data_IF_019566578764
#
_entry.id   IF_019566578764
#
_cell.length_a   1.000
_cell.length_b   1.000
_cell.length_c   1.000
_cell.angle_alpha   90.00
_cell.angle_beta   90.00
_cell.angle_gamma   90.00
#
_symmetry.space_group_name_H-M   'P 1'
#
loop_
_entity.id
_entity.type
_entity.pdbx_description
1 polymer ?
#
# COMPACT_ATOMS: atom_id res chain seq x y z
N UNK A 1 20.20 -2.36 11.27
CA UNK A 1 18.63 -2.40 10.84
C UNK A 1 18.87 -1.45 9.88
N UNK A 2 18.05 -1.36 8.81
CA UNK A 2 18.01 -0.30 7.26
C UNK A 2 16.97 0.77 8.08
N UNK A 3 16.94 2.33 7.94
CA UNK A 3 15.76 2.64 8.27
C UNK A 3 15.06 3.25 7.23
N UNK A 4 13.74 3.06 7.95
CA UNK A 4 12.46 3.01 7.29
C UNK A 4 11.96 4.48 6.49
N UNK A 5 12.36 5.00 5.47
CA UNK A 5 11.68 6.10 5.21
C UNK A 5 10.55 6.00 4.52
N UNK A 6 9.93 5.57 4.19
CA UNK A 6 8.86 5.37 3.45
C UNK A 6 7.76 4.17 3.55
N UNK A 7 6.90 4.47 3.93
CA UNK A 7 6.14 3.21 4.47
C UNK A 7 4.65 3.79 3.81
N UNK A 8 3.95 2.18 2.69
CA UNK A 8 2.74 2.37 2.09
C UNK A 8 1.38 1.60 2.53
N UNK A 9 1.13 2.61 3.76
CA UNK A 9 -0.36 1.79 4.00
C UNK A 9 -1.73 2.31 3.73
N UNK A 10 -2.17 0.96 3.26
CA UNK A 10 -3.52 0.64 2.96
C UNK A 10 -4.40 -0.33 3.94
N UNK A 11 -5.04 -0.22 4.52
CA UNK A 11 -6.11 -0.75 5.52
C UNK A 11 -7.32 -1.08 4.92
N UNK A 12 -8.20 -1.82 5.19
CA UNK A 12 -9.64 -2.02 5.27
C UNK A 12 -10.08 -1.60 6.60
N UNK A 13 -9.99 -2.33 8.05
CA UNK A 13 -10.13 -2.08 8.84
C UNK A 13 -9.05 -0.91 9.19
N UNK A 14 -9.26 0.15 9.77
CA UNK A 14 -8.20 1.47 10.62
C UNK A 14 -8.39 1.58 11.82
N UNK A 15 -8.41 0.83 12.99
CA UNK A 15 -8.00 0.59 13.83
C UNK A 15 -6.72 0.56 14.37
N UNK A 16 -6.82 1.55 15.14
CA UNK A 16 -5.16 2.31 15.89
C UNK A 16 -4.39 2.48 14.51
N UNK A 17 -4.41 2.74 13.48
CA UNK A 17 -3.49 3.03 12.21
C UNK A 17 -3.53 4.57 11.92
N UNK A 18 -4.33 5.28 12.49
CA UNK A 18 -3.73 6.55 13.21
C UNK A 18 -2.79 7.13 13.66
N UNK A 19 -2.61 6.43 15.12
CA UNK A 19 -1.84 6.32 16.10
C UNK A 19 -0.72 6.09 15.70
N UNK A 20 -0.76 4.83 14.61
CA UNK A 20 0.77 4.22 14.13
C UNK A 20 1.39 4.89 13.52
N UNK A 21 0.27 5.64 12.33
CA UNK A 21 0.92 6.76 11.10
C UNK A 21 1.46 7.98 12.13
N UNK A 22 1.37 8.50 13.09
CA UNK A 22 1.63 9.73 13.74
C UNK A 22 3.07 9.18 14.56
N UNK A 23 3.06 7.63 15.28
CA UNK A 23 4.70 7.56 15.22
C UNK A 23 5.39 7.60 14.13
N UNK A 24 5.07 7.03 13.23
CA UNK A 24 6.03 7.35 12.14
C UNK A 24 6.29 7.95 11.28
N UNK A 25 5.33 9.28 11.61
CA UNK A 25 5.98 10.62 11.41
C UNK A 25 6.59 11.66 12.20
N UNK A 26 6.87 10.81 13.40
CA UNK A 26 7.85 11.77 14.71
C UNK A 26 9.35 11.17 13.75
N UNK A 27 9.31 9.91 13.34
CA UNK A 27 10.67 9.56 12.74
C UNK A 27 10.70 10.51 11.25
N UNK A 28 10.28 10.89 10.91
CA UNK A 28 10.45 11.39 9.10
C UNK A 28 9.49 10.45 8.51
N UNK A 29 9.29 9.29 8.72
CA UNK A 29 8.73 8.45 7.48
C UNK A 29 7.55 8.98 6.56
N UNK A 30 8.05 9.15 5.26
CA UNK A 30 7.02 9.57 4.35
C UNK A 30 6.09 8.52 4.18
N UNK A 31 5.09 8.44 4.00
CA UNK A 31 3.35 7.66 3.78
C UNK A 31 2.87 7.82 2.57
N UNK A 32 2.95 6.95 1.76
CA UNK A 32 1.86 6.68 0.69
C UNK A 32 0.72 5.93 1.25
N UNK A 33 -0.38 6.13 0.48
CA UNK A 33 -1.49 5.83 0.97
C UNK A 33 -2.53 6.03 -0.75
N UNK A 34 -4.14 5.17 0.01
CA UNK A 34 -5.33 5.37 -1.03
C UNK A 34 -6.35 5.46 -0.38
N UNK A 35 -7.38 6.13 -1.14
CA UNK A 35 -8.70 6.10 -0.68
C UNK A 35 -9.28 6.38 0.68
N UNK A 36 -9.94 5.86 1.36
CA UNK A 36 -10.47 6.03 2.82
C UNK A 36 -9.07 6.03 4.11
N UNK A 37 -8.12 4.93 3.29
CA UNK A 37 -7.13 5.17 4.48
C UNK A 37 -6.39 6.65 4.22
N UNK A 38 -6.15 7.07 3.22
CA UNK A 38 -5.35 8.01 3.00
C UNK A 38 -6.26 9.48 3.48
N UNK A 39 -7.57 9.81 3.62
CA UNK A 39 -8.90 10.31 4.05
C UNK A 39 -8.73 10.39 5.71
N UNK A 40 -8.15 9.83 6.21
CA UNK A 40 -8.12 8.89 7.58
C UNK A 40 -7.10 9.85 7.95
N UNK A 41 -5.87 9.51 7.36
CA UNK A 41 -4.65 10.08 7.98
C UNK A 41 -4.77 11.80 7.48
N UNK A 42 -4.98 11.96 6.58
CA UNK A 42 -5.44 13.31 6.23
C UNK A 42 -5.51 14.34 7.04
N UNK A 43 -7.01 13.43 7.79
CA UNK A 43 -8.09 14.46 8.91
C UNK A 43 -7.07 14.26 9.92
N UNK A 44 -6.59 13.28 10.22
CA UNK A 44 -5.59 13.16 11.61
C UNK A 44 -4.14 14.25 11.58
N UNK A 45 -4.37 14.92 10.41
CA UNK A 45 -2.83 15.91 10.28
C UNK A 45 -1.60 15.02 9.93
N UNK A 46 -1.40 13.93 9.11
CA UNK A 46 -0.60 13.72 8.75
C UNK A 46 -0.24 13.76 7.44
N UNK A 47 0.36 14.33 6.59
CA UNK A 47 1.02 14.60 5.40
C UNK A 47 1.45 12.87 4.70
N UNK A 48 0.34 12.77 3.75
CA UNK A 48 -0.03 11.48 3.00
C UNK A 48 0.26 11.81 1.23
N UNK A 49 1.04 11.24 0.71
CA UNK A 49 1.25 11.17 -0.88
C UNK A 49 -0.06 10.19 -1.22
N UNK A 50 -1.11 10.39 -2.09
CA UNK A 50 -1.85 9.49 -2.76
C UNK A 50 -1.14 8.44 -3.66
N UNK A 51 -1.22 7.45 -3.85
CA UNK A 51 -0.41 6.67 -4.89
C UNK A 51 -1.02 6.87 -6.44
N UNK A 52 -2.00 7.58 -6.69
CA UNK A 52 -2.58 8.11 -7.90
C UNK A 52 -1.30 9.09 -8.26
N UNK A 53 -0.75 10.02 -7.64
CA UNK A 53 -0.28 11.42 -7.51
C UNK A 53 1.09 10.83 -7.60
N UNK A 54 1.74 9.56 -6.79
CA UNK A 54 3.21 8.88 -7.18
C UNK A 54 3.18 8.69 -7.86
N UNK A 55 2.26 7.93 -8.88
CA UNK A 55 2.35 6.84 -9.84
C UNK A 55 1.82 7.58 -10.90
N UNK A 56 1.55 9.10 -11.37
CA UNK A 56 1.03 9.68 -11.95
C UNK A 56 -0.19 8.88 -12.99
N UNK A 57 -0.63 8.19 -11.90
CA UNK A 57 -1.92 6.84 -12.89
C UNK A 57 -2.99 7.16 -12.47
N UNK A 58 -4.25 7.85 -12.64
CA UNK A 58 -5.64 8.14 -12.01
C UNK A 58 -5.86 6.75 -11.59
N UNK A 59 -6.97 6.98 -10.20
CA UNK A 59 -8.06 5.58 -9.82
C UNK A 59 -8.95 6.17 -10.81
N UNK A 60 -9.15 4.45 -11.49
CA UNK A 60 -10.07 3.89 -11.87
C UNK A 60 -10.53 2.73 -12.20
N UNK A 61 -11.50 1.97 -13.05
CA UNK A 61 -12.39 1.01 -12.55
C UNK A 61 -12.98 0.44 -11.17
N UNK A 62 -13.59 1.73 -10.55
CA UNK A 62 -13.39 1.64 -9.36
C UNK A 62 -13.16 0.91 -8.03
N UNK A 63 -11.25 1.94 -8.37
CA UNK A 63 -10.08 1.66 -7.74
C UNK A 63 -9.58 -0.15 -7.81
N UNK A 64 -10.03 -1.19 -8.51
CA UNK A 64 -9.50 -2.18 -8.81
C UNK A 64 -7.86 -2.31 -9.22
N UNK A 65 -7.65 -1.52 -9.75
CA UNK A 65 -6.27 -1.24 -10.15
C UNK A 65 -4.85 -0.23 -9.27
N UNK A 66 -5.73 0.75 -8.54
CA UNK A 66 -5.33 1.69 -8.29
C UNK A 66 -3.38 1.47 -7.39
N UNK A 67 -3.40 -0.06 -7.04
CA UNK A 67 -1.76 -0.11 -6.23
C UNK A 67 -1.15 -1.05 -7.48
N UNK A 68 -1.62 -1.57 -8.50
CA UNK A 68 -1.94 -2.22 -9.37
C UNK A 68 -0.43 -1.57 -10.45
N UNK A 69 0.73 -1.05 -10.20
CA UNK A 69 1.37 -0.25 -11.26
C UNK A 69 3.10 -0.70 -10.53
N UNK A 70 3.57 -0.62 -11.74
CA UNK A 70 5.02 -0.95 -11.54
C UNK A 70 6.32 -0.10 -10.64
N UNK A 71 5.90 1.48 -10.76
CA UNK A 71 6.54 2.59 -9.61
C UNK A 71 5.98 1.74 -8.29
N UNK A 72 4.98 1.40 -7.84
CA UNK A 72 4.58 0.40 -6.46
C UNK A 72 5.48 -0.39 -6.18
N UNK A 73 4.97 -1.75 -7.00
CA UNK A 73 5.40 -3.15 -6.89
C UNK A 73 6.80 -3.05 -6.84
N UNK A 74 7.68 -2.00 -7.97
CA UNK A 74 8.63 -1.86 -8.34
C UNK A 74 9.45 -1.58 -6.96
N UNK A 75 9.16 -0.55 -6.06
CA UNK A 75 9.56 0.13 -5.01
C UNK A 75 9.72 -1.02 -3.71
N UNK A 76 8.83 -2.03 -3.71
CA UNK A 76 8.48 -3.16 -3.16
C UNK A 76 9.72 -4.58 -3.35
N UNK A 77 9.43 -4.59 -4.23
CA UNK A 77 10.14 -5.77 -4.94
C UNK A 77 11.53 -6.19 -5.77
N UNK A 78 12.29 -4.61 -5.40
CA UNK A 78 13.57 -4.04 -6.12
C UNK A 78 14.37 -4.52 -4.79
N UNK A 79 15.42 -5.62 -5.32
CA UNK A 79 16.72 -5.93 -4.33
C UNK A 79 17.71 -4.66 -4.50
N UNK A 80 17.53 -4.11 -2.82
CA UNK A 80 18.62 -2.55 -3.56
C UNK A 80 20.10 -3.68 -3.23
N UNK A 81 20.57 -4.66 -3.49
CA UNK A 81 21.86 -5.48 -3.17
C UNK A 81 21.84 -5.86 -4.92
N UNK A 82 21.23 -5.56 -5.46
CA UNK A 82 21.41 -5.72 -7.03
C UNK A 82 21.55 -4.31 -7.74
N UNK A 83 22.91 -4.02 -8.52
CA UNK A 83 23.13 -2.93 -8.53
C UNK A 83 22.59 -2.46 -10.39
N UNK A 84 21.35 -3.90 -10.85
CA UNK A 84 20.83 -3.48 -11.80
C UNK A 84 19.19 -3.03 -11.72
N UNK A 85 19.04 -3.71 -10.72
CA UNK A 85 17.37 -3.41 -9.86
C UNK A 85 17.73 -1.86 -9.33
N UNK A 86 19.14 -1.22 -8.64
CA UNK A 86 19.15 -0.17 -8.08
C UNK A 86 18.84 0.76 -9.70
N UNK A 87 19.86 0.60 -10.55
CA UNK A 87 19.94 1.40 -11.95
C UNK A 87 18.48 1.40 -12.46
N UNK A 88 17.83 0.40 -12.31
CA UNK A 88 16.05 0.30 -12.87
C UNK A 88 15.47 1.35 -12.40
N UNK A 89 15.32 1.01 -10.93
CA UNK A 89 14.51 2.32 -10.04
C UNK A 89 14.65 3.74 -10.61
N UNK A 90 15.96 4.34 -10.38
CA UNK A 90 16.37 5.32 -10.89
C UNK A 90 16.14 5.81 -12.09
N UNK A 91 16.50 5.09 -13.47
CA UNK A 91 15.89 5.32 -14.62
C UNK A 91 14.12 5.60 -14.76
N UNK A 92 13.47 5.04 -14.23
CA UNK A 92 11.86 4.69 -13.84
C UNK A 92 11.30 5.47 -12.88
N UNK A 93 12.29 6.16 -12.12
CA UNK A 93 11.63 6.94 -11.21
C UNK A 93 11.09 6.11 -9.98
N UNK A 94 11.24 5.10 -9.68
CA UNK A 94 10.80 4.01 -8.88
C UNK A 94 11.46 4.33 -7.00
N UNK A 95 10.78 4.94 -6.60
CA UNK A 95 11.24 4.86 -4.80
C UNK A 95 11.12 3.78 -3.88
N UNK A 96 11.59 3.61 -3.18
CA UNK A 96 12.39 2.44 -2.29
C UNK A 96 10.90 2.31 -1.29
N UNK A 97 9.80 1.52 -0.91
CA UNK A 97 9.28 1.16 0.10
C UNK A 97 9.52 0.27 1.20
N UNK A 98 9.85 0.95 1.91
CA UNK A 98 10.67 -0.10 3.72
C UNK A 98 9.60 -0.46 4.42
N UNK A 99 8.63 -0.50 4.38
CA UNK A 99 7.56 -0.62 5.06
C UNK A 99 5.99 -1.11 4.25
N UNK A 100 5.38 -2.35 4.23
CA UNK A 100 4.06 -1.92 3.79
C UNK A 100 3.32 -2.67 5.38
N UNK A 101 1.77 -1.98 5.45
CA UNK A 101 0.71 -1.78 6.09
C UNK A 101 -0.35 -2.40 5.49
N UNK A 102 -0.41 -3.60 5.51
CA UNK A 102 -1.98 -3.70 5.03
C UNK A 102 -2.86 -4.69 5.40
N UNK A 103 -3.79 -4.43 5.89
CA UNK A 103 -4.99 -5.55 6.07
C UNK A 103 -6.10 -5.76 4.72
N UNK A 104 -6.59 -6.82 4.74
CA UNK A 104 -7.60 -7.32 3.98
C UNK A 104 -8.25 -6.90 3.55
N UNK A 105 -9.15 -6.82 2.72
CA UNK A 105 -10.83 -6.75 2.75
C UNK A 105 -11.69 -7.92 3.52
N UNK A 106 -12.49 -7.87 4.54
CA UNK A 106 -13.04 -8.74 5.09
C UNK A 106 -14.27 -9.85 4.24
N UNK A 107 -13.21 -10.40 3.32
CA UNK A 107 -14.55 -11.32 2.48
C UNK A 107 -15.16 -12.44 3.34
N UNK A 108 -14.59 -13.02 4.65
CA UNK A 108 -15.24 -14.03 5.58
C UNK A 108 -16.43 -13.36 6.21
N UNK A 109 -16.48 -12.11 6.62
CA UNK A 109 -17.76 -11.07 7.45
C UNK A 109 -18.86 -10.99 6.07
N UNK A 110 -18.20 -10.84 4.90
CA UNK A 110 -19.26 -10.24 3.93
C UNK A 110 -20.15 -11.42 3.58
N UNK A 111 -19.06 -12.63 3.34
CA UNK A 111 -20.10 -13.64 3.14
C UNK A 111 -20.42 -14.85 4.09
N UNK A 112 -20.45 -14.27 5.24
CA UNK A 112 -21.73 -14.37 6.30
C UNK A 112 -22.76 -14.03 6.44
N UNK A 113 -23.06 -13.09 5.58
CA UNK A 113 -23.89 -12.21 5.93
C UNK A 113 -24.81 -12.66 5.10
N UNK A 114 -26.38 -12.86 5.62
CA UNK A 114 -27.38 -13.30 4.97
C UNK A 114 -28.13 -12.96 3.84
N UNK A 115 -27.47 -11.98 3.43
CA UNK A 115 -28.21 -11.40 2.60
C UNK A 115 -27.16 -10.95 1.50
N UNK A 116 -25.73 -11.61 1.40
CA UNK A 116 -24.66 -11.42 0.87
C UNK A 116 -25.15 -11.54 -0.61
N UNK A 117 -25.07 -11.08 -1.68
CA UNK A 117 -25.14 -11.35 -2.74
C UNK A 117 -23.38 -12.33 -4.02
N UNK A 118 -24.04 -13.22 -4.98
CA UNK A 118 -22.68 -13.49 -5.05
C UNK A 118 -22.12 -12.55 -6.12
N UNK A 119 -22.66 -11.58 -6.35
CA UNK A 119 -21.78 -10.11 -6.85
C UNK A 119 -21.44 -9.54 -5.47
N UNK A 120 -21.97 -9.11 -4.68
CA UNK A 120 -20.71 -8.58 -3.22
C UNK A 120 -20.06 -9.18 -3.33
N UNK A 121 -20.13 -10.81 -2.74
CA UNK A 121 -19.03 -11.58 -2.45
C UNK A 121 -17.73 -11.52 -3.59
N UNK A 122 -17.89 -11.65 -4.97
CA UNK A 122 -16.97 -11.18 -5.58
C UNK A 122 -16.07 -9.89 -5.80
N UNK A 123 -17.23 -8.52 -5.77
CA UNK A 123 -16.43 -7.49 -5.61
C UNK A 123 -15.74 -6.83 -4.25
N UNK A 124 -15.91 -8.32 -3.24
CA UNK A 124 -14.94 -8.03 -1.92
C UNK A 124 -13.66 -9.20 -1.95
N UNK A 125 -13.96 -9.80 -3.17
CA UNK A 125 -11.59 -10.39 -3.44
C UNK A 125 -10.90 -9.31 -3.94
N UNK A 126 -10.14 -9.23 -2.57
CA UNK A 126 -8.85 -8.54 -2.50
C UNK A 126 -8.00 -9.04 -3.61
N UNK A 127 -7.17 -8.09 -4.35
CA UNK A 127 -6.16 -8.12 -5.69
C UNK A 127 -5.26 -7.41 -5.30
N UNK A 128 -5.09 -5.62 -4.64
CA UNK A 128 -4.23 -5.26 -4.80
C UNK A 128 -3.64 -5.33 -3.07
N UNK A 129 -3.89 -5.07 -2.37
CA UNK A 129 -3.63 -5.68 -0.96
C UNK A 129 -2.96 -7.20 -0.76
N UNK A 130 -3.32 -8.49 -1.23
CA UNK A 130 -2.55 -9.89 -1.51
C UNK A 130 -1.25 -9.43 -2.34
N UNK A 131 -1.76 -8.54 -3.39
CA UNK A 131 -0.24 -8.82 -4.12
C UNK A 131 0.68 -7.76 -3.43
N UNK A 132 0.78 -6.50 -2.89
CA UNK A 132 1.67 -5.70 -2.37
C UNK A 132 2.12 -6.88 -0.99
N UNK A 133 1.65 -7.60 0.08
CA UNK A 133 1.37 -8.41 0.90
C UNK A 133 2.83 -9.51 0.30
N UNK A 134 2.56 -10.49 -0.60
CA UNK A 134 3.36 -11.34 -1.38
C UNK A 134 4.53 -10.55 -1.74
N UNK A 135 4.65 -9.52 -2.64
CA UNK A 135 5.83 -8.79 -2.79
C UNK A 135 6.76 -8.35 -2.04
N UNK A 136 6.15 -8.15 -0.66
CA UNK A 136 7.20 -7.59 0.40
C UNK A 136 7.56 -8.86 0.86
N UNK A 137 6.78 -10.25 1.60
CA UNK A 137 7.05 -10.86 1.81
C UNK A 137 8.08 -11.87 0.69
N UNK A 138 8.08 -11.35 -0.68
CA UNK A 138 9.24 -11.93 -1.29
C UNK A 138 10.31 -11.62 -1.10
N UNK A 139 10.57 -9.75 -0.86
CA UNK A 139 11.44 -8.96 -0.80
C UNK A 139 11.83 -9.12 0.88
N UNK A 140 11.83 -10.06 1.75
CA UNK A 140 11.74 -9.41 3.42
C UNK A 140 13.16 -8.71 3.63
N UNK A 141 13.74 -8.98 3.03
CA UNK A 141 15.20 -8.42 3.34
C UNK A 141 15.69 -6.97 3.05
N UNK A 142 14.84 -6.16 2.64
CA UNK A 142 14.92 -4.69 1.79
C UNK A 142 13.48 -4.34 2.92
N UNK A 143 12.10 -4.83 2.80
CA UNK A 143 10.59 -4.23 3.10
C UNK A 143 10.41 -4.92 4.17
#
# INVERSE_FOLDING_TARGET
>A
MKPIKRALISVSDKTGILDFALELQKYGVEILSTGGTADLLRKGGIPVIQVSDYTGFPEMMDGRIKTLHPRVHGGILARRDVPEHVKAMGDHGIRPIDLVVINLYPFEQTVAQKDCSLEDAIENIDIGGPAMVRSAAKNSKDV
#
